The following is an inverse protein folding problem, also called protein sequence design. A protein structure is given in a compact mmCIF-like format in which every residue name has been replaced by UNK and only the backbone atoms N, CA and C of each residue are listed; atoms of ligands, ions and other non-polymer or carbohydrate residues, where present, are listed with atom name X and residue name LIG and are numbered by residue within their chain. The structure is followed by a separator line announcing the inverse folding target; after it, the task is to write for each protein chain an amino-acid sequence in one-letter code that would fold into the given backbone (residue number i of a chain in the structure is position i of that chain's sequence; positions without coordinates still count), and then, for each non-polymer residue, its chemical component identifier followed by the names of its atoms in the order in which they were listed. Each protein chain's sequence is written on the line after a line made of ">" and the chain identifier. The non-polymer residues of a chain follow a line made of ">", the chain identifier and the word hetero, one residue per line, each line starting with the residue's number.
data_IF_385773508015
#
_entry.id   IF_385773508015
#
_cell.length_a   1.000
_cell.length_b   1.000
_cell.length_c   1.000
_cell.angle_alpha   90.00
_cell.angle_beta   90.00
_cell.angle_gamma   90.00
#
_symmetry.space_group_name_H-M   'P 1'
#
loop_
_entity.id
_entity.type
_entity.pdbx_description
1 polymer ?
#
# COMPACT_ATOMS: atom_id res chain seq x y z
N UNK A 1 -1.39 -16.52 1.24
CA UNK A 1 -2.59 -15.05 1.52
C UNK A 1 -1.89 -14.41 2.49
N UNK A 2 -1.50 -12.68 1.45
CA UNK A 2 -0.62 -12.18 2.07
C UNK A 2 -1.43 -10.80 2.94
N UNK A 3 -0.80 -10.88 4.26
CA UNK A 3 -1.46 -10.22 5.48
C UNK A 3 -0.56 -8.37 5.41
N UNK A 4 -1.12 -7.96 5.72
CA UNK A 4 -0.33 -6.34 6.09
C UNK A 4 0.43 -5.99 7.06
N UNK A 5 1.95 -5.98 7.38
CA UNK A 5 2.51 -5.45 8.56
C UNK A 5 1.58 -4.19 9.43
N UNK A 6 1.83 -4.39 10.89
CA UNK A 6 1.34 -3.53 11.48
C UNK A 6 1.75 -1.87 11.20
N UNK A 7 1.11 -0.70 11.94
CA UNK A 7 1.53 0.35 11.60
C UNK A 7 3.05 0.95 12.20
N UNK A 8 3.80 1.62 10.99
CA UNK A 8 5.50 1.53 11.29
C UNK A 8 5.16 2.87 12.27
N UNK A 9 4.17 3.30 12.72
CA UNK A 9 4.49 4.77 13.79
C UNK A 9 4.24 3.76 14.96
N UNK A 10 3.60 3.26 15.39
CA UNK A 10 3.06 3.06 16.22
C UNK A 10 2.93 1.62 17.09
N UNK A 11 3.29 0.40 16.12
CA UNK A 11 3.16 -1.07 16.05
C UNK A 11 1.66 -1.56 16.11
N UNK A 12 0.28 -0.58 16.09
CA UNK A 12 -0.74 -0.73 16.02
C UNK A 12 -1.41 -1.62 14.94
N UNK A 13 -2.63 -2.58 14.79
CA UNK A 13 -3.10 -3.12 13.46
C UNK A 13 -3.92 -1.84 12.85
N UNK A 14 -3.60 -2.05 11.30
CA UNK A 14 -3.83 -1.41 10.15
C UNK A 14 -4.78 -2.10 9.36
N UNK A 15 -5.46 -1.59 8.65
CA UNK A 15 -6.79 -2.60 8.11
C UNK A 15 -6.47 -1.58 6.50
N UNK A 16 -6.90 -2.26 5.58
CA UNK A 16 -7.18 -1.86 3.91
C UNK A 16 -8.51 -1.57 3.36
N UNK A 17 -8.80 -0.39 3.32
CA UNK A 17 -10.39 0.11 2.89
C UNK A 17 -10.51 0.54 1.64
N UNK A 18 -11.34 0.15 0.57
CA UNK A 18 -11.65 0.53 -0.29
C UNK A 18 -12.87 1.69 0.20
N UNK A 19 -12.29 3.34 -0.45
CA UNK A 19 -12.90 4.34 -0.19
C UNK A 19 -13.82 4.62 -1.74
N UNK A 20 -13.57 4.66 -2.67
CA UNK A 20 -14.44 4.57 -3.98
C UNK A 20 -13.84 4.33 -5.22
N UNK A 21 -14.64 4.01 -6.45
CA UNK A 21 -14.40 3.53 -7.50
C UNK A 21 -15.10 5.06 -8.38
N UNK A 22 -14.23 6.51 -8.38
CA UNK A 22 -13.89 7.31 -9.48
C UNK A 22 -14.15 6.72 -10.67
N UNK A 23 -14.73 7.14 -12.09
CA UNK A 23 -14.90 6.44 -13.23
C UNK A 23 -13.82 6.43 -14.03
N UNK A 24 -12.58 7.17 -13.14
CA UNK A 24 -11.34 6.79 -13.74
C UNK A 24 -10.35 6.54 -12.71
N UNK A 25 -10.46 5.90 -11.66
CA UNK A 25 -9.53 5.32 -10.54
C UNK A 25 -10.40 4.49 -9.37
N UNK A 26 -9.81 3.31 -8.95
CA UNK A 26 -9.92 2.84 -7.73
C UNK A 26 -9.09 3.57 -6.52
N UNK A 27 -10.18 3.68 -5.46
CA UNK A 27 -9.22 4.31 -4.49
C UNK A 27 -9.12 3.63 -3.12
N UNK A 28 -7.83 3.53 -2.63
CA UNK A 28 -7.82 2.77 -1.30
C UNK A 28 -7.25 3.24 -0.40
N UNK A 29 -7.60 3.20 1.25
CA UNK A 29 -6.23 3.66 2.18
C UNK A 29 -6.20 2.80 3.20
N UNK A 30 -4.88 2.75 3.45
CA UNK A 30 -4.37 1.61 4.86
C UNK A 30 -4.58 2.67 6.23
N UNK A 31 -4.86 2.10 6.84
CA UNK A 31 -5.28 2.90 8.29
C UNK A 31 -5.30 2.42 9.40
N UNK A 32 -4.61 2.68 10.15
CA UNK A 32 -4.14 2.16 11.40
C UNK A 32 -5.02 2.70 12.56
N UNK A 33 -5.71 1.73 12.92
CA UNK A 33 -6.84 1.62 13.99
C UNK A 33 -6.69 2.07 15.39
N UNK A 34 -5.09 2.05 15.76
CA UNK A 34 -4.36 2.86 16.73
C UNK A 34 -3.68 4.05 16.92
N UNK A 35 -3.07 5.19 15.73
CA UNK A 35 -2.78 6.28 15.99
C UNK A 35 -3.53 6.96 14.99
N UNK A 36 -4.41 6.45 14.39
CA UNK A 36 -5.00 7.17 13.11
C UNK A 36 -4.39 7.61 11.73
N UNK A 37 -2.95 6.88 11.59
CA UNK A 37 -2.00 7.27 10.25
C UNK A 37 -2.91 6.70 9.39
N UNK A 38 -3.31 7.77 8.63
CA UNK A 38 -3.87 7.08 6.94
C UNK A 38 -3.09 7.22 5.75
N UNK A 39 -3.02 6.26 4.92
CA UNK A 39 -2.46 6.52 3.89
C UNK A 39 -3.17 6.13 2.47
N UNK A 40 -3.16 6.91 1.64
CA UNK A 40 -4.40 6.84 0.44
C UNK A 40 -3.25 6.22 -1.04
N UNK A 41 -4.35 5.55 -1.51
CA UNK A 41 -3.36 4.88 -3.00
C UNK A 41 -4.43 4.69 -3.86
N UNK A 42 -4.08 5.46 -5.09
CA UNK A 42 -4.86 5.62 -6.12
C UNK A 42 -4.50 4.53 -6.91
N UNK A 43 -4.94 3.43 -7.47
CA UNK A 43 -4.83 2.69 -8.39
C UNK A 43 -5.81 2.99 -9.77
N UNK A 44 -5.22 3.25 -10.80
CA UNK A 44 -5.81 3.80 -11.91
C UNK A 44 -6.26 2.37 -12.90
N UNK A 45 -7.83 2.14 -13.01
CA UNK A 45 -7.61 0.83 -13.56
C UNK A 45 -7.73 1.45 -14.88
N UNK A 46 -7.72 2.25 -16.06
CA UNK A 46 -6.92 2.59 -17.19
C UNK A 46 -6.22 2.49 -17.75
N UNK A 47 -4.72 2.48 -17.12
CA UNK A 47 -3.66 1.46 -16.77
C UNK A 47 -3.85 0.36 -17.90
N UNK A 48 -4.85 -0.52 -17.45
CA UNK A 48 -4.83 -1.99 -17.70
C UNK A 48 -6.26 -2.15 -18.43
N UNK A 49 -6.42 -2.99 -19.55
CA UNK A 49 -7.93 -3.30 -20.38
C UNK A 49 -9.27 -4.12 -18.87
N UNK A 50 -8.75 -4.38 -18.06
CA UNK A 50 -9.19 -5.04 -17.32
C UNK A 50 -8.73 -4.68 -15.82
N UNK A 51 -9.60 -4.02 -14.74
CA UNK A 51 -9.58 -3.37 -13.09
C UNK A 51 -9.00 -4.89 -12.49
N UNK A 52 -7.86 -6.04 -12.41
CA UNK A 52 -8.19 -6.77 -11.06
C UNK A 52 -7.86 -6.60 -9.46
N UNK A 53 -8.81 -6.21 -9.11
CA UNK A 53 -9.02 -5.83 -7.76
C UNK A 53 -8.04 -7.14 -6.86
N UNK A 54 -7.78 -8.21 -6.92
CA UNK A 54 -6.52 -9.01 -6.28
C UNK A 54 -5.18 -8.73 -6.25
N UNK A 55 -4.87 -8.45 -7.39
CA UNK A 55 -3.85 -7.68 -7.66
C UNK A 55 -3.26 -6.08 -7.48
N UNK A 56 -4.43 -5.32 -7.55
CA UNK A 56 -4.31 -4.20 -6.66
C UNK A 56 -4.02 -4.42 -5.16
N UNK A 57 -4.97 -5.02 -4.25
CA UNK A 57 -4.70 -5.31 -2.92
C UNK A 57 -3.42 -5.85 -2.67
N UNK A 58 -2.79 -7.21 -3.59
CA UNK A 58 -1.88 -7.72 -3.62
C UNK A 58 -0.60 -6.51 -3.81
N UNK A 59 -0.51 -5.65 -4.38
CA UNK A 59 0.31 -4.60 -4.84
C UNK A 59 0.52 -4.19 -4.07
N UNK A 60 -0.76 -3.41 -3.62
CA UNK A 60 -0.87 -2.86 -1.93
C UNK A 60 -0.22 -2.65 -1.17
N UNK A 61 -0.25 -3.82 -0.82
CA UNK A 61 0.30 -4.91 0.28
C UNK A 61 1.70 -4.71 0.64
N UNK A 62 1.85 -5.48 -0.87
CA UNK A 62 3.47 -5.60 -0.66
C UNK A 62 4.50 -4.53 -0.91
N UNK A 63 3.55 -3.25 -1.73
CA UNK A 63 4.16 -2.06 -0.83
C UNK A 63 4.32 -1.61 0.41
N UNK A 64 3.33 -1.23 0.82
CA UNK A 64 3.48 -1.43 1.95
C UNK A 64 4.24 -1.79 3.64
N UNK A 65 4.36 -3.52 2.93
CA UNK A 65 5.49 -4.26 3.88
C UNK A 65 6.67 -4.14 3.44
N UNK A 66 6.77 -3.68 2.50
CA UNK A 66 8.62 -3.14 1.66
C UNK A 66 8.63 -1.97 2.71
N UNK A 67 8.49 -1.36 3.03
CA UNK A 67 8.57 -0.43 4.76
C UNK A 67 9.68 -0.56 5.29
N UNK A 68 9.91 -1.40 5.14
CA UNK A 68 10.74 -2.33 6.63
C UNK A 68 12.31 -2.89 5.86
N UNK A 69 12.38 -2.58 4.33
CA UNK A 69 13.50 -3.11 3.86
C UNK A 69 14.15 -2.29 3.26
N UNK A 70 14.86 -1.03 4.21
CA UNK A 70 16.12 -0.58 3.80
C UNK A 70 16.92 -0.27 5.08
N UNK A 71 17.13 -1.34 5.70
CA UNK A 71 18.65 -1.73 5.84
C UNK A 71 18.90 -1.86 5.47
N UNK A 72 20.15 -1.13 5.15
CA UNK A 72 21.86 -1.47 4.22
C UNK A 72 21.83 -1.68 2.61
N UNK A 73 21.13 -0.60 1.72
CA UNK A 73 22.18 -0.52 0.73
C UNK A 73 22.02 0.61 -0.18
N UNK A 74 22.82 1.61 0.54
CA UNK A 74 23.12 2.37 -0.62
C UNK A 74 24.73 2.29 -1.47
N UNK A 75 24.66 1.34 -2.54
CA UNK A 75 25.90 0.74 -2.37
C UNK A 75 26.44 2.57 -3.58
N UNK A 76 27.56 2.69 -3.17
CA UNK A 76 28.09 4.10 -2.78
C UNK A 76 28.35 4.07 -4.48
N UNK A 77 28.13 4.39 -5.81
CA UNK A 77 28.76 4.38 -7.40
C UNK A 77 30.51 4.84 -7.21
N UNK A 78 31.02 3.74 -7.04
CA UNK A 78 31.95 3.73 -7.96
C UNK A 78 32.64 5.51 -8.47
N UNK A 79 33.21 6.19 -7.75
CA UNK A 79 33.80 7.29 -9.21
C UNK A 79 35.14 7.71 -8.35
#
# INVERSE_FOLDING_TARGET
>A
MIRLKNCPHCGGEVMLCRLNTVVSAAEFSIVCTGCGLETRIYANPMANCCFDMGEAVRSITEKWNRRDGEDGQHEERQK
#
